data_IF_448684407359
#
_entry.id   IF_448684407359
#
_cell.length_a   1.000
_cell.length_b   1.000
_cell.length_c   1.000
_cell.angle_alpha   90.00
_cell.angle_beta   90.00
_cell.angle_gamma   90.00
#
_symmetry.space_group_name_H-M   'P 1'
#
loop_
_entity.id
_entity.type
_entity.pdbx_description
1 polymer ?
#
# COMPACT_ATOMS: atom_id res chain seq x y z
N UNK A 1 -50.12 -20.78 -3.09
CA UNK A 1 -49.81 -20.82 -4.20
C UNK A 1 -48.69 -19.87 -4.75
N UNK A 2 -47.69 -20.32 -5.06
CA UNK A 2 -46.54 -19.36 -5.51
C UNK A 2 -46.41 -19.57 -6.78
N UNK A 3 -46.80 -18.55 -7.55
CA UNK A 3 -46.78 -18.34 -9.10
C UNK A 3 -45.54 -18.10 -9.26
N UNK A 4 -44.88 -19.42 -10.35
CA UNK A 4 -44.02 -19.80 -10.94
C UNK A 4 -43.88 -18.51 -11.87
N UNK A 5 -42.57 -17.25 -12.07
CA UNK A 5 -43.03 -16.80 -13.30
C UNK A 5 -42.56 -17.19 -14.15
N UNK A 6 -42.98 -17.88 -15.39
CA UNK A 6 -42.12 -18.02 -16.51
C UNK A 6 -40.90 -16.89 -17.27
N UNK A 7 -40.17 -16.59 -16.98
CA UNK A 7 -38.94 -16.11 -17.15
C UNK A 7 -39.18 -15.87 -19.24
N UNK A 8 -39.00 -15.47 -19.67
CA UNK A 8 -39.04 -15.70 -21.18
C UNK A 8 -37.05 -15.74 -21.54
N UNK A 9 -37.35 -15.49 -23.24
CA UNK A 9 -35.56 -16.31 -23.09
C UNK A 9 -35.37 -14.75 -23.27
N UNK A 10 -35.56 -13.42 -24.04
CA UNK A 10 -35.00 -12.34 -23.80
C UNK A 10 -34.48 -12.10 -22.22
N UNK A 11 -35.64 -12.05 -21.59
CA UNK A 11 -35.34 -12.04 -19.91
C UNK A 11 -34.06 -12.04 -19.31
N UNK A 12 -33.98 -13.49 -19.48
CA UNK A 12 -32.93 -14.76 -19.41
C UNK A 12 -31.55 -14.03 -20.08
N UNK A 13 -31.81 -13.59 -20.60
CA UNK A 13 -30.35 -12.91 -21.62
C UNK A 13 -30.02 -11.57 -20.97
N UNK A 14 -31.00 -10.65 -20.89
CA UNK A 14 -30.83 -9.33 -20.05
C UNK A 14 -30.44 -9.38 -18.30
N UNK A 15 -31.01 -10.57 -17.85
CA UNK A 15 -30.68 -10.72 -16.39
C UNK A 15 -29.06 -11.00 -16.63
N UNK A 16 -28.75 -12.68 -16.97
CA UNK A 16 -27.22 -12.52 -17.38
C UNK A 16 -26.60 -11.34 -17.95
N UNK A 17 -26.61 -10.78 -18.49
CA UNK A 17 -26.23 -9.26 -18.72
C UNK A 17 -25.66 -8.49 -17.85
N UNK A 18 -27.03 -8.15 -17.07
CA UNK A 18 -26.84 -7.18 -15.65
C UNK A 18 -26.37 -8.15 -14.45
N UNK A 19 -26.34 -9.16 -14.55
CA UNK A 19 -25.47 -10.14 -13.24
C UNK A 19 -24.03 -9.95 -13.57
N UNK A 20 -23.81 -10.26 -15.17
CA UNK A 20 -22.02 -10.13 -15.78
C UNK A 20 -21.47 -8.75 -15.70
N UNK A 21 -22.37 -7.43 -16.23
CA UNK A 21 -22.13 -6.30 -15.37
C UNK A 21 -21.85 -5.47 -13.79
N UNK A 22 -22.84 -6.29 -13.68
CA UNK A 22 -22.43 -6.16 -11.77
C UNK A 22 -20.87 -6.90 -11.22
N UNK A 23 -20.78 -7.98 -11.73
CA UNK A 23 -19.83 -8.67 -11.52
C UNK A 23 -18.00 -7.49 -12.09
N UNK A 24 -18.45 -6.78 -13.53
CA UNK A 24 -17.25 -6.55 -14.13
C UNK A 24 -17.15 -5.47 -12.96
N UNK A 25 -18.11 -4.79 -12.58
CA UNK A 25 -18.29 -3.24 -11.58
C UNK A 25 -17.57 -3.84 -10.21
N UNK A 26 -17.97 -4.87 -9.76
CA UNK A 26 -17.53 -5.02 -8.83
C UNK A 26 -16.55 -5.47 -8.56
N UNK A 27 -15.79 -6.25 -9.55
CA UNK A 27 -14.43 -6.55 -9.88
C UNK A 27 -13.50 -5.18 -10.10
N UNK A 28 -14.02 -4.42 -11.13
CA UNK A 28 -13.50 -2.76 -11.37
C UNK A 28 -12.98 -2.14 -10.07
N UNK A 29 -14.15 -2.18 -9.01
CA UNK A 29 -14.11 -1.53 -7.89
C UNK A 29 -12.56 -2.12 -7.07
N UNK A 30 -12.45 -3.58 -6.99
CA UNK A 30 -12.03 -4.14 -5.60
C UNK A 30 -10.33 -3.76 -6.24
N UNK A 31 -9.95 -3.63 -7.72
CA UNK A 31 -8.84 -3.63 -8.34
C UNK A 31 -7.83 -2.07 -7.95
N UNK A 32 -9.34 -1.45 -8.02
CA UNK A 32 -8.75 0.23 -8.03
C UNK A 32 -8.47 0.28 -6.70
N UNK A 33 -8.99 0.14 -5.56
CA UNK A 33 -8.96 -0.27 -4.04
C UNK A 33 -7.42 -0.36 -3.87
N UNK A 34 -6.97 -2.19 -4.29
CA UNK A 34 -6.11 -2.33 -3.81
C UNK A 34 -4.78 -2.32 -4.70
N UNK A 35 -4.30 -0.89 -5.05
CA UNK A 35 -3.54 -0.76 -6.06
C UNK A 35 -1.98 -0.97 -5.58
N UNK A 36 -1.61 -1.65 -4.92
CA UNK A 36 -1.15 -2.59 -4.12
C UNK A 36 -0.65 -4.05 -4.32
N UNK A 37 -1.91 -4.48 -5.21
CA UNK A 37 -2.35 -5.88 -5.50
C UNK A 37 -0.64 -6.68 -6.50
N UNK A 38 -0.51 -5.92 -6.94
CA UNK A 38 0.93 -6.37 -8.05
C UNK A 38 2.32 -6.55 -7.06
N UNK A 39 2.13 -5.63 -5.97
CA UNK A 39 3.65 -5.23 -5.48
C UNK A 39 3.88 -6.48 -4.93
N UNK A 40 5.31 -7.19 -4.79
CA UNK A 40 5.75 -8.08 -4.21
C UNK A 40 5.92 -7.60 -3.01
N UNK A 41 5.14 -8.67 -1.81
CA UNK A 41 5.68 -8.61 -0.45
C UNK A 41 6.67 -8.95 -0.20
N UNK A 42 7.72 -7.97 0.55
CA UNK A 42 9.09 -8.34 0.90
C UNK A 42 9.09 -8.80 2.69
N UNK A 43 9.63 -9.82 2.74
CA UNK A 43 9.27 -10.41 4.18
C UNK A 43 10.62 -9.87 5.20
N UNK A 44 10.20 -8.76 6.10
CA UNK A 44 11.36 -8.38 6.81
C UNK A 44 12.50 -9.34 7.45
N UNK A 45 11.51 -10.35 7.89
CA UNK A 45 12.27 -11.30 8.98
C UNK A 45 13.13 -12.14 8.03
N UNK A 46 13.46 -12.19 6.71
CA UNK A 46 14.79 -12.77 6.33
C UNK A 46 15.80 -11.94 5.83
N UNK A 47 15.61 -10.57 6.60
CA UNK A 47 17.07 -9.77 6.47
C UNK A 47 17.45 -9.88 7.63
N UNK A 48 19.41 -10.31 7.70
CA UNK A 48 19.61 -10.27 8.71
C UNK A 48 20.80 -8.59 8.93
N UNK A 49 20.12 -8.22 10.13
CA UNK A 49 20.65 -6.65 10.07
C UNK A 49 21.90 -6.91 10.99
N UNK A 50 22.73 -6.25 10.96
CA UNK A 50 23.77 -5.88 12.56
C UNK A 50 22.94 -5.43 13.90
N UNK A 51 22.24 -4.27 13.62
CA UNK A 51 21.74 -3.91 14.88
C UNK A 51 20.69 -3.70 14.84
N UNK A 52 19.55 -3.80 15.20
CA UNK A 52 18.20 -3.88 15.32
C UNK A 52 18.14 -2.54 16.08
N UNK A 53 18.77 -2.05 16.84
CA UNK A 53 18.37 -0.48 17.20
C UNK A 53 18.46 0.51 16.26
N UNK A 54 19.10 0.19 14.93
CA UNK A 54 20.04 1.16 13.75
C UNK A 54 18.33 0.79 13.15
N UNK A 55 17.09 0.24 13.06
CA UNK A 55 16.48 0.08 11.96
C UNK A 55 15.57 1.05 12.21
N UNK A 56 14.70 1.56 11.58
CA UNK A 56 13.37 2.50 11.05
C UNK A 56 12.97 1.62 10.24
N UNK A 57 11.46 1.19 10.37
CA UNK A 57 10.17 0.36 9.60
C UNK A 57 9.13 1.64 9.02
N UNK A 58 8.94 1.97 7.88
CA UNK A 58 8.12 2.87 6.81
C UNK A 58 7.23 2.22 6.73
N UNK A 59 5.82 2.32 7.55
CA UNK A 59 4.79 1.83 6.75
C UNK A 59 4.17 2.42 5.55
N UNK A 60 3.64 2.08 4.47
CA UNK A 60 3.39 2.11 3.66
C UNK A 60 1.85 2.02 3.59
N UNK A 61 0.82 2.55 2.39
CA UNK A 61 -0.34 1.80 2.08
C UNK A 61 -0.01 0.26 1.59
N UNK A 62 1.55 0.08 1.14
CA UNK A 62 1.68 -0.85 -0.19
C UNK A 62 2.72 -1.67 0.49
N UNK A 63 2.61 -1.53 1.61
CA UNK A 63 4.12 -2.64 2.74
C UNK A 63 5.35 -1.79 3.43
N UNK A 64 5.43 -2.65 3.54
CA UNK A 64 6.98 -1.85 4.60
C UNK A 64 8.41 -1.75 3.79
N UNK A 65 8.72 -0.64 4.15
CA UNK A 65 10.20 -0.68 4.05
C UNK A 65 10.82 -0.42 4.88
N UNK A 66 12.03 -1.23 5.18
CA UNK A 66 13.04 -0.96 6.14
C UNK A 66 14.34 0.22 5.43
N UNK A 67 14.58 0.76 6.83
CA UNK A 67 15.82 1.50 6.46
C UNK A 67 16.43 1.56 7.57
N UNK A 68 17.86 0.88 7.19
CA UNK A 68 19.06 0.88 8.30
C UNK A 68 20.01 1.65 8.02
N UNK A 69 20.07 2.33 9.48
CA UNK A 69 21.00 3.69 9.60
C UNK A 69 21.59 3.28 10.13
N UNK A 70 23.11 4.39 9.71
CA UNK A 70 24.61 4.44 10.40
C UNK A 70 25.14 5.55 11.17
N UNK A 71 24.77 5.39 12.45
CA UNK A 71 24.74 6.40 13.64
C UNK A 71 26.61 6.53 13.32
N UNK A 72 27.44 5.47 13.39
CA UNK A 72 29.08 5.63 13.46
C UNK A 72 29.64 6.21 11.92
N UNK A 73 28.70 6.68 11.27
CA UNK A 73 29.04 7.26 10.02
C UNK A 73 28.52 8.93 10.07
N UNK A 74 27.38 9.11 10.74
CA UNK A 74 26.37 10.17 10.67
C UNK A 74 25.73 9.96 12.35
N UNK A 75 26.02 10.71 13.00
CA UNK A 75 25.96 10.18 14.51
C UNK A 75 24.12 11.34 14.88
N UNK A 76 24.90 12.61 14.41
CA UNK A 76 24.13 13.60 14.36
C UNK A 76 22.63 13.35 13.56
N UNK A 77 22.56 13.07 12.01
CA UNK A 77 22.13 12.98 11.57
C UNK A 77 20.57 11.42 11.78
N UNK A 78 21.30 10.53 12.27
CA UNK A 78 20.91 9.62 12.50
C UNK A 78 20.13 10.31 13.72
N UNK A 79 20.72 10.47 14.84
CA UNK A 79 19.56 10.70 16.25
C UNK A 79 18.77 11.95 15.73
N UNK A 80 18.48 12.95 14.88
CA UNK A 80 18.04 14.10 14.47
C UNK A 80 16.91 13.17 13.68
N UNK A 81 17.33 11.96 13.11
CA UNK A 81 16.24 11.35 12.31
C UNK A 81 15.25 10.15 13.25
N UNK A 82 15.88 9.50 14.03
CA UNK A 82 15.21 8.88 15.23
C UNK A 82 14.09 9.95 16.13
N UNK A 83 14.71 11.31 16.57
CA UNK A 83 14.01 12.10 17.40
C UNK A 83 12.52 12.52 16.58
N UNK A 84 12.86 12.75 15.32
CA UNK A 84 11.23 13.04 14.27
C UNK A 84 10.36 12.09 14.56
N UNK A 85 11.40 10.62 14.11
CA UNK A 85 10.52 9.71 14.38
C UNK A 85 9.87 8.87 15.64
N UNK A 86 10.22 9.66 16.44
CA UNK A 86 9.76 9.28 18.09
C UNK A 86 9.00 10.35 18.32
N UNK A 87 8.69 11.48 17.96
CA UNK A 87 7.98 12.42 18.12
C UNK A 87 6.47 12.51 16.79
N UNK A 88 6.57 11.47 16.15
CA UNK A 88 5.49 11.23 14.73
C UNK A 88 5.43 12.43 13.70
N UNK A 89 6.72 12.62 13.50
CA UNK A 89 6.71 13.55 12.48
C UNK A 89 6.30 13.48 10.88
N UNK A 90 6.82 12.11 10.74
CA UNK A 90 6.73 11.46 9.44
C UNK A 90 5.47 10.58 9.18
N UNK A 91 4.39 10.98 10.26
CA UNK A 91 3.14 10.20 10.04
C UNK A 91 2.07 11.02 9.30
N UNK A 92 2.14 10.09 8.43
CA UNK A 92 0.74 10.57 7.15
C UNK A 92 1.55 11.45 6.25
N UNK A 93 2.94 11.33 6.38
CA UNK A 93 3.35 12.59 5.12
C UNK A 93 3.86 11.78 3.81
N UNK A 94 3.30 12.32 3.06
CA UNK A 94 3.07 11.64 1.80
C UNK A 94 4.50 11.55 0.85
N UNK A 95 4.84 10.70 0.26
CA UNK A 95 5.68 11.27 -0.89
C UNK A 95 5.61 12.03 -2.08
N UNK A 96 5.93 13.43 -1.94
CA UNK A 96 5.65 14.49 -2.84
C UNK A 96 6.30 14.43 -3.99
N UNK A 97 7.29 13.45 -4.49
CA UNK A 97 8.02 13.30 -5.60
C UNK A 97 8.97 12.00 -5.78
N UNK A 98 8.20 11.24 -6.89
CA UNK A 98 8.80 10.49 -7.16
C UNK A 98 9.11 10.88 -8.77
N UNK A 99 10.54 10.13 -9.03
CA UNK A 99 11.16 10.36 -9.92
C UNK A 99 11.76 8.35 -10.41
N UNK A 100 10.67 8.02 -11.65
CA UNK A 100 11.37 6.53 -11.88
C UNK A 100 13.50 6.23 -12.08
N UNK A 101 13.17 5.27 -11.64
CA UNK A 101 14.91 5.10 -11.57
C UNK A 101 15.78 5.85 -10.97
N UNK A 102 15.12 6.87 -10.20
CA UNK A 102 16.09 8.21 -9.71
C UNK A 102 16.06 7.97 -8.32
N UNK A 103 14.53 8.56 -8.09
CA UNK A 103 14.59 9.15 -6.19
C UNK A 103 13.08 9.24 -5.89
N UNK A 104 12.86 8.39 -4.75
CA UNK A 104 11.86 8.93 -4.37
C UNK A 104 12.24 10.26 -3.09
N UNK A 105 11.01 11.10 -2.49
CA UNK A 105 11.15 12.33 -1.80
C UNK A 105 10.08 12.32 -0.98
N UNK A 106 10.18 12.10 0.50
CA UNK A 106 9.31 12.46 1.43
C UNK A 106 9.71 13.52 2.51
N UNK A 107 8.89 13.63 3.48
CA UNK A 107 9.71 14.09 5.04
C UNK A 107 9.65 15.79 5.06
N UNK A 108 8.59 16.33 3.90
CA UNK A 108 7.91 17.33 3.77
C UNK A 108 7.44 18.09 5.57
N UNK A 109 8.16 18.41 6.47
CA UNK A 109 7.23 18.65 7.66
C UNK A 109 7.16 20.03 7.52
N UNK A 110 6.03 20.36 7.74
CA UNK A 110 5.28 21.56 7.74
C UNK A 110 4.73 22.29 9.36
#
# INVERSE_FOLDING_TARGET
MINKIKITKSERIILVFIIFLGVFTLGSLLIIKNKCLFVKNYDPDNIQFNNRENIAVLNTNCGNVIIETYPDISPNAVERFKTLIRLGAYDDAAFHRVIENKLIQAGDLE
#
